data_IF_570496096859
#
_entry.id   IF_570496096859
#
_cell.length_a   1.000
_cell.length_b   1.000
_cell.length_c   1.000
_cell.angle_alpha   90.00
_cell.angle_beta   90.00
_cell.angle_gamma   90.00
#
_symmetry.space_group_name_H-M   'P 1'
#
loop_
_entity.id
_entity.type
_entity.pdbx_description
1 polymer ?
#
# COMPACT_ATOMS: atom_id res chain seq x y z
N UNK A 1 -32.06 20.32 -13.13
CA UNK A 1 -31.44 19.80 -11.62
C UNK A 1 -30.47 19.18 -11.24
N UNK A 2 -29.87 19.28 -10.74
CA UNK A 2 -28.43 17.86 -9.88
C UNK A 2 -29.44 17.28 -9.54
N UNK A 3 -28.63 15.80 -9.27
CA UNK A 3 -29.39 14.55 -9.05
C UNK A 3 -28.73 14.93 -7.65
N UNK A 4 -29.74 15.19 -6.45
CA UNK A 4 -29.00 14.68 -5.20
C UNK A 4 -28.64 12.97 -5.72
N UNK A 5 -27.81 13.05 -5.87
CA UNK A 5 -27.23 11.24 -5.35
C UNK A 5 -27.63 11.09 -3.95
N UNK A 6 -27.88 10.33 -3.20
CA UNK A 6 -28.62 10.00 -2.01
C UNK A 6 -26.83 9.00 -1.56
N UNK A 7 -26.22 9.76 -0.74
CA UNK A 7 -25.21 9.31 -0.57
C UNK A 7 -26.00 8.06 0.59
N UNK A 8 -25.84 6.68 -0.06
CA UNK A 8 -26.57 6.05 1.36
C UNK A 8 -25.57 5.86 2.35
N UNK A 9 -25.57 6.43 3.03
CA UNK A 9 -25.85 6.86 4.79
C UNK A 9 -25.01 5.46 5.27
N UNK A 10 -23.14 5.21 5.84
CA UNK A 10 -22.88 4.16 5.86
C UNK A 10 -22.98 3.83 7.67
N UNK A 11 -23.66 2.69 8.01
CA UNK A 11 -24.08 2.25 9.58
C UNK A 11 -22.91 1.47 10.04
N UNK A 12 -22.20 2.66 10.66
CA UNK A 12 -20.44 2.07 11.08
C UNK A 12 -20.74 1.03 11.72
N UNK A 13 -22.24 1.25 12.76
CA UNK A 13 -22.15 -0.11 13.89
C UNK A 13 -22.93 -1.04 13.34
N UNK A 14 -23.15 -1.18 12.04
CA UNK A 14 -24.11 -2.51 11.79
C UNK A 14 -22.90 -3.36 12.07
N UNK A 15 -23.08 -4.69 11.88
CA UNK A 15 -22.89 -6.40 12.17
C UNK A 15 -21.41 -6.61 11.00
N UNK A 16 -22.48 -6.24 9.57
CA UNK A 16 -21.96 -6.08 8.55
C UNK A 16 -20.85 -5.44 8.64
N UNK A 17 -20.81 -4.12 8.77
CA UNK A 17 -19.43 -2.92 8.62
C UNK A 17 -18.46 -3.47 9.44
N UNK A 18 -18.85 -3.99 10.64
CA UNK A 18 -17.53 -4.21 11.58
C UNK A 18 -17.19 -5.53 11.35
N UNK A 19 -17.92 -6.32 10.82
CA UNK A 19 -16.76 -7.85 10.33
C UNK A 19 -15.56 -7.63 8.93
N UNK A 20 -16.60 -6.33 8.07
CA UNK A 20 -15.91 -6.33 6.75
C UNK A 20 -14.29 -5.41 7.63
N UNK A 21 -15.02 -4.38 8.12
CA UNK A 21 -13.43 -3.41 8.74
C UNK A 21 -12.93 -4.18 9.92
N UNK A 22 -13.07 -5.08 9.92
CA UNK A 22 -12.32 -6.35 11.06
C UNK A 22 -10.99 -6.42 10.32
N UNK A 23 -11.44 -6.78 8.72
CA UNK A 23 -10.15 -7.48 7.65
C UNK A 23 -9.31 -6.34 6.87
N UNK A 24 -10.50 -5.30 6.74
CA UNK A 24 -9.60 -3.99 6.57
C UNK A 24 -8.77 -3.35 7.46
N UNK A 25 -9.21 -2.90 8.48
CA UNK A 25 -8.22 -2.16 9.36
C UNK A 25 -7.30 -3.64 9.84
N UNK A 26 -7.06 -5.26 9.76
CA UNK A 26 -6.19 -5.71 10.09
C UNK A 26 -4.99 -5.73 8.71
N UNK A 27 -5.43 -5.66 7.63
CA UNK A 27 -4.49 -5.33 6.64
C UNK A 27 -4.22 -4.30 6.48
N UNK A 28 -4.63 -2.93 6.86
CA UNK A 28 -3.84 -1.59 7.23
C UNK A 28 -2.87 -1.63 8.30
N UNK A 29 -3.09 -2.66 9.35
CA UNK A 29 -2.16 -2.70 10.65
C UNK A 29 -0.93 -3.50 10.12
N UNK A 30 -1.18 -4.54 9.68
CA UNK A 30 -0.34 -5.46 9.20
C UNK A 30 0.60 -5.08 8.19
N UNK A 31 -0.08 -4.03 7.13
CA UNK A 31 0.70 -3.69 6.24
C UNK A 31 1.61 -2.66 6.75
N UNK A 32 0.88 -1.77 7.58
CA UNK A 32 2.22 -1.00 8.51
C UNK A 32 3.38 -1.48 9.63
N UNK A 33 2.73 -3.11 9.93
CA UNK A 33 3.78 -3.76 10.56
C UNK A 33 4.55 -3.70 9.91
N UNK A 34 4.43 -4.80 8.80
CA UNK A 34 5.74 -5.21 7.94
C UNK A 34 5.99 -3.78 7.01
N UNK A 35 5.73 -2.30 6.92
CA UNK A 35 6.72 -1.48 6.57
C UNK A 35 7.36 -1.39 7.36
N UNK A 36 7.49 -1.26 8.93
CA UNK A 36 8.13 -0.46 9.67
C UNK A 36 9.35 -2.04 9.45
N UNK A 37 9.07 -3.06 9.97
CA UNK A 37 9.83 -4.01 9.62
C UNK A 37 11.24 -3.74 8.23
N UNK A 38 10.49 -3.68 7.02
CA UNK A 38 10.99 -4.02 5.90
C UNK A 38 11.94 -2.24 5.85
N UNK A 39 11.10 -1.30 6.11
CA UNK A 39 12.25 0.02 6.52
C UNK A 39 13.56 -0.25 7.06
N UNK A 40 13.15 -1.32 8.29
CA UNK A 40 14.38 -1.72 9.49
C UNK A 40 15.39 -2.73 8.30
N UNK A 41 15.46 -3.57 7.74
CA UNK A 41 15.68 -3.74 7.10
C UNK A 41 16.49 -3.44 6.02
N UNK A 42 16.07 -2.65 5.08
CA UNK A 42 16.65 -1.92 3.98
C UNK A 42 17.48 -0.77 4.95
N UNK A 43 17.50 -0.49 6.50
CA UNK A 43 18.57 0.59 6.76
C UNK A 43 19.76 -0.23 7.23
N UNK A 44 19.64 -1.92 7.14
CA UNK A 44 20.91 -2.98 7.00
C UNK A 44 21.48 -2.41 5.61
N UNK A 45 20.83 -2.91 4.59
CA UNK A 45 21.71 -3.50 3.30
C UNK A 45 21.74 -2.06 2.88
N UNK A 46 21.42 -0.89 3.48
CA UNK A 46 21.69 0.74 2.91
C UNK A 46 22.50 1.52 4.12
N UNK A 47 23.36 1.30 4.89
CA UNK A 47 23.94 1.49 6.21
C UNK A 47 24.37 3.22 5.53
N UNK A 48 24.57 3.79 4.44
CA UNK A 48 24.50 5.39 4.56
C UNK A 48 23.77 6.10 4.71
N UNK A 49 21.84 5.44 4.35
CA UNK A 49 20.82 6.15 4.83
C UNK A 49 19.82 5.66 5.90
N UNK A 50 20.61 5.14 6.96
CA UNK A 50 20.36 4.23 7.67
C UNK A 50 19.05 5.11 8.77
N UNK A 51 20.01 6.29 9.33
CA UNK A 51 19.07 7.43 9.65
C UNK A 51 17.86 7.30 9.33
N UNK A 52 17.83 7.96 7.83
CA UNK A 52 16.68 8.06 7.30
C UNK A 52 15.58 6.73 7.52
N UNK A 53 15.98 5.78 7.05
CA UNK A 53 15.41 4.66 6.64
C UNK A 53 14.78 4.36 8.27
N UNK A 54 15.64 4.27 9.04
CA UNK A 54 15.18 4.36 10.97
C UNK A 54 14.04 5.46 11.03
N UNK A 55 14.16 6.21 10.26
CA UNK A 55 13.09 7.38 10.34
C UNK A 55 11.70 7.57 9.68
N UNK A 56 11.46 6.81 8.61
CA UNK A 56 10.53 6.03 7.85
C UNK A 56 9.50 5.09 8.13
N UNK A 57 10.67 4.12 9.01
CA UNK A 57 10.24 2.85 9.96
C UNK A 57 9.83 3.17 11.34
N UNK A 58 10.29 4.69 11.86
CA UNK A 58 9.22 5.07 13.13
C UNK A 58 7.92 5.85 12.76
N UNK A 59 7.98 5.87 11.26
CA UNK A 59 6.76 6.71 11.21
C UNK A 59 5.32 5.64 10.96
N UNK A 60 5.90 4.90 9.89
CA UNK A 60 4.96 3.37 9.87
C UNK A 60 4.42 2.17 11.18
N UNK A 61 5.40 2.74 12.23
CA UNK A 61 4.91 2.11 13.15
C UNK A 61 3.87 3.36 14.34
N UNK A 62 3.99 4.71 13.97
CA UNK A 62 2.90 5.22 14.18
C UNK A 62 1.86 5.75 13.94
N UNK A 63 1.75 5.33 12.39
CA UNK A 63 0.58 4.68 11.48
C UNK A 63 -0.37 3.65 11.72
N UNK A 64 0.57 2.27 12.18
CA UNK A 64 -0.29 1.25 12.82
C UNK A 64 -0.99 2.02 14.03
N UNK A 65 -0.54 2.54 14.93
CA UNK A 65 -1.06 2.78 16.13
C UNK A 65 -2.56 3.67 16.31
N UNK A 66 -1.90 4.33 15.00
CA UNK A 66 -3.30 5.08 14.35
C UNK A 66 -4.87 4.10 13.67
N UNK A 67 -4.49 3.45 13.59
CA UNK A 67 -5.44 2.14 12.33
C UNK A 67 -5.82 1.32 13.94
N UNK A 68 -4.67 1.09 14.18
CA UNK A 68 -5.45 0.11 15.77
C UNK A 68 -6.59 1.24 16.24
N UNK A 69 -6.24 2.50 16.64
CA UNK A 69 -6.86 3.38 17.19
C UNK A 69 -8.63 3.75 16.84
N UNK A 70 -8.44 3.49 15.13
CA UNK A 70 -9.90 3.10 14.70
C UNK A 70 -10.03 2.13 14.84
N UNK A 71 -9.53 0.63 15.05
CA UNK A 71 -10.45 -0.25 14.81
C UNK A 71 -10.79 0.31 16.80
N UNK A 72 -10.28 0.04 17.30
CA UNK A 72 -10.89 0.57 18.59
C UNK A 72 -11.81 1.64 19.07
N UNK A 73 -12.03 2.62 18.22
CA UNK A 73 -13.14 3.47 18.05
C UNK A 73 -14.35 3.18 17.69
N UNK A 74 -14.28 2.00 16.93
CA UNK A 74 -15.65 1.10 16.08
C UNK A 74 -15.56 0.39 17.44
N UNK A 75 -15.03 -0.14 18.12
CA UNK A 75 -15.17 -2.28 18.64
C UNK A 75 -15.18 -2.91 17.86
N UNK A 76 -14.15 -2.69 17.02
CA UNK A 76 -13.36 -3.39 16.25
C UNK A 76 -12.45 -4.78 16.77
N UNK A 77 -12.60 -5.59 16.73
CA UNK A 77 -10.57 -6.83 16.96
C UNK A 77 -10.58 -7.05 14.99
N UNK A 78 -9.39 -6.33 14.97
CA UNK A 78 -8.52 -6.40 13.85
C UNK A 78 -8.71 -8.22 14.08
N UNK A 79 -8.64 -8.25 12.36
CA UNK A 79 -8.38 -10.34 11.92
C UNK A 79 -7.05 -9.86 11.39
N UNK A 80 -5.83 -10.10 12.39
CA UNK A 80 -4.66 -10.04 11.95
C UNK A 80 -3.99 -11.66 11.51
N UNK A 81 -4.61 -12.73 11.84
CA UNK A 81 -4.69 -14.28 10.91
C UNK A 81 -4.88 -13.65 9.44
N UNK A 82 -6.08 -13.03 9.15
CA UNK A 82 -6.66 -13.16 7.70
C UNK A 82 -5.56 -12.08 7.13
N UNK A 83 -5.10 -11.11 7.81
CA UNK A 83 -4.12 -10.10 7.48
C UNK A 83 -2.29 -10.08 7.11
N UNK A 84 -2.05 -11.32 8.14
CA UNK A 84 -0.55 -11.89 7.25
C UNK A 84 -0.74 -12.63 6.62
N UNK A 85 -1.63 -13.77 6.24
CA UNK A 85 -2.24 -14.40 5.12
C UNK A 85 -2.19 -13.62 3.74
N UNK A 86 -3.10 -12.31 3.84
CA UNK A 86 -3.26 -11.38 2.84
C UNK A 86 -1.80 -11.05 2.15
N UNK A 87 -0.68 -10.56 3.28
CA UNK A 87 0.27 -10.30 2.40
C UNK A 87 1.52 -10.68 2.24
N UNK A 88 1.44 -12.41 2.80
CA UNK A 88 2.28 -13.29 3.33
C UNK A 88 3.28 -13.63 1.77
N UNK A 89 2.20 -13.54 0.58
CA UNK A 89 2.93 -13.63 -1.06
C UNK A 89 4.13 -12.39 -1.13
N UNK A 90 3.79 -11.84 -0.75
CA UNK A 90 4.52 -10.25 -1.15
C UNK A 90 5.79 -10.01 -0.23
N UNK A 91 5.24 -10.30 1.04
CA UNK A 91 6.23 -10.45 2.47
C UNK A 91 7.78 -11.12 2.16
N UNK A 92 7.13 -13.06 1.43
CA UNK A 92 8.01 -13.61 1.53
C UNK A 92 8.87 -12.64 0.07
N UNK A 93 8.61 -12.67 -0.90
CA UNK A 93 9.23 -12.01 -2.28
C UNK A 93 9.85 -10.81 -1.72
N UNK A 94 9.77 -9.81 -0.73
CA UNK A 94 10.70 -9.19 0.29
C UNK A 94 11.98 -9.63 1.21
N UNK A 95 11.28 -10.58 1.54
CA UNK A 95 12.12 -11.65 2.73
C UNK A 95 13.32 -12.05 1.35
N UNK A 96 13.07 -12.88 0.66
CA UNK A 96 13.71 -13.34 -0.80
C UNK A 96 14.64 -12.37 -0.97
N UNK A 97 14.38 -11.09 -1.84
CA UNK A 97 15.16 -10.24 -2.12
C UNK A 97 16.36 -9.54 -0.92
N UNK A 98 15.58 -9.09 0.24
CA UNK A 98 16.57 -9.00 1.31
C UNK A 98 17.95 -9.87 1.41
N UNK A 99 17.16 -11.15 1.83
CA UNK A 99 18.56 -12.16 2.15
C UNK A 99 19.51 -12.15 0.88
N UNK A 100 18.69 -12.08 -0.48
CA UNK A 100 19.64 -11.84 -1.70
C UNK A 100 20.77 -10.84 -1.81
N UNK A 101 20.21 -10.05 -0.86
CA UNK A 101 21.35 -8.38 -1.25
C UNK A 101 20.35 -7.42 -2.31
N UNK A 102 19.14 -7.95 -2.68
CA UNK A 102 18.01 -7.27 -4.23
C UNK A 102 17.69 -6.00 -3.40
N UNK A 103 18.42 -4.99 -3.52
CA UNK A 103 18.07 -3.83 -2.72
C UNK A 103 16.74 -2.85 -3.91
N UNK A 104 17.07 -3.34 -5.13
CA UNK A 104 16.07 -2.63 -6.40
C UNK A 104 14.88 -3.52 -5.83
N UNK A 105 15.11 -4.92 -5.88
CA UNK A 105 13.91 -5.60 -5.93
C UNK A 105 13.20 -5.05 -4.12
N UNK A 106 13.15 -4.74 -3.47
CA UNK A 106 13.27 -4.54 -1.89
C UNK A 106 12.28 -3.01 -1.96
N UNK A 107 13.12 -2.23 -2.82
CA UNK A 107 12.45 -0.67 -2.92
C UNK A 107 11.28 -0.81 -3.95
N UNK A 108 11.23 -1.74 -4.73
CA UNK A 108 9.90 -1.54 -5.93
C UNK A 108 8.66 -2.44 -4.82
N UNK A 109 9.35 -3.24 -3.75
CA UNK A 109 8.40 -4.11 -3.34
C UNK A 109 7.50 -3.16 -2.31
N UNK A 110 8.51 -2.44 -1.29
CA UNK A 110 7.98 -1.40 -0.39
C UNK A 110 7.53 -0.32 -0.40
N UNK A 111 8.95 0.74 -1.22
CA UNK A 111 8.48 1.99 -1.63
C UNK A 111 7.75 2.05 -2.78
N UNK A 112 7.18 0.85 -3.68
CA UNK A 112 6.33 2.01 -4.99
C UNK A 112 5.11 0.98 -4.61
N UNK A 113 5.29 -0.84 -4.70
CA UNK A 113 4.49 -1.40 -5.12
C UNK A 113 3.36 -1.02 -3.63
N UNK A 114 3.72 -1.50 -2.39
CA UNK A 114 2.72 -1.13 -0.86
C UNK A 114 2.56 0.43 -0.73
N UNK A 115 3.27 1.20 -1.10
CA UNK A 115 3.47 2.77 -0.78
C UNK A 115 2.24 2.97 -1.65
N UNK A 116 2.17 2.69 -3.18
CA UNK A 116 1.30 3.45 -4.15
C UNK A 116 -0.68 2.81 -3.86
N UNK A 117 -0.12 1.29 -3.50
CA UNK A 117 -1.17 0.20 -2.69
C UNK A 117 -1.86 1.06 -1.20
N UNK A 118 -1.20 1.82 -0.35
CA UNK A 118 -1.38 2.11 0.97
C UNK A 118 -2.22 3.50 0.48
N UNK A 119 -1.42 4.60 -0.40
CA UNK A 119 -1.95 5.90 -1.04
C UNK A 119 -3.44 5.73 -1.44
N UNK A 120 -3.35 4.75 -2.47
CA UNK A 120 -4.60 4.20 -3.04
C UNK A 120 -5.87 4.01 -2.13
N UNK A 121 -5.88 2.99 -1.38
CA UNK A 121 -7.06 2.61 -0.48
C UNK A 121 -7.09 3.67 0.89
N UNK A 122 -6.03 4.57 0.87
CA UNK A 122 -6.28 6.04 2.79
C UNK A 122 -6.90 6.69 1.75
N UNK A 123 -6.82 7.51 0.24
CA UNK A 123 -7.73 8.35 -1.00
C UNK A 123 -9.08 7.86 -0.88
N UNK A 124 -9.27 6.29 -1.17
CA UNK A 124 -10.19 6.11 -1.48
C UNK A 124 -11.32 6.07 0.12
N UNK A 125 -10.77 5.52 1.08
CA UNK A 125 -11.26 5.48 2.56
C UNK A 125 -11.81 6.79 3.01
N UNK A 126 -11.49 7.56 2.65
CA UNK A 126 -10.96 9.34 3.35
C UNK A 126 -12.92 9.75 2.83
N UNK A 127 -13.07 9.83 2.17
CA UNK A 127 -14.55 10.07 1.52
C UNK A 127 -15.71 9.67 2.54
N UNK A 128 -15.12 8.15 2.54
CA UNK A 128 -16.42 7.31 3.28
C UNK A 128 -16.12 6.73 4.89
N UNK A 129 -14.95 7.03 5.54
CA UNK A 129 -14.64 7.12 6.37
C UNK A 129 -15.56 7.51 7.98
N UNK A 130 -15.27 7.07 8.83
CA UNK A 130 -16.22 7.48 9.96
C UNK A 130 -14.89 8.88 10.35
N UNK A 131 -15.77 10.02 10.67
CA UNK A 131 -15.05 11.01 11.48
C UNK A 131 -13.55 11.45 12.25
N UNK A 132 -13.54 9.53 12.94
CA UNK A 132 -12.23 9.87 13.65
C UNK A 132 -11.41 9.06 13.01
N UNK A 133 -11.46 8.08 12.16
CA UNK A 133 -10.73 7.34 10.92
C UNK A 133 -10.07 8.31 10.05
N UNK A 134 -11.33 9.26 9.10
CA UNK A 134 -11.26 10.36 8.68
C UNK A 134 -9.88 11.15 8.80
N UNK A 135 -9.67 11.60 10.16
CA UNK A 135 -8.55 12.68 10.03
C UNK A 135 -7.72 11.77 10.46
N UNK A 136 -7.11 10.43 10.96
CA UNK A 136 -6.24 9.52 11.08
C UNK A 136 -5.72 9.59 9.96
N UNK A 137 -6.51 9.12 8.77
CA UNK A 137 -6.27 8.46 7.61
C UNK A 137 -5.61 9.78 6.85
N UNK A 138 -6.15 11.03 6.47
CA UNK A 138 -6.14 12.23 6.21
C UNK A 138 -4.60 12.63 6.95
N UNK A 139 -3.86 12.54 7.96
CA UNK A 139 -2.65 12.39 8.35
C UNK A 139 -1.61 11.50 7.71
N UNK A 140 -2.07 10.53 7.81
CA UNK A 140 -1.16 9.22 7.68
C UNK A 140 -1.12 9.53 6.02
N UNK A 141 -1.81 10.30 4.66
CA UNK A 141 -1.81 10.17 3.82
C UNK A 141 -0.50 11.32 3.15
N UNK A 142 -0.20 12.25 4.07
CA UNK A 142 0.44 13.46 3.81
C UNK A 142 1.91 13.04 4.53
N UNK A 143 2.47 12.07 5.53
CA UNK A 143 3.95 11.18 5.56
C UNK A 143 3.83 10.01 4.82
N UNK A 144 2.69 9.19 3.88
CA UNK A 144 3.06 8.54 2.63
C UNK A 144 3.86 8.73 2.05
N UNK A 145 3.55 10.21 1.13
CA UNK A 145 4.09 10.75 0.35
C UNK A 145 5.69 10.99 0.79
N UNK A 146 6.49 11.09 1.46
CA UNK A 146 7.96 11.32 2.14
C UNK A 146 8.35 9.34 1.96
N UNK A 147 7.78 8.27 2.30
CA UNK A 147 8.48 6.88 2.11
C UNK A 147 8.14 6.82 0.19
N UNK A 148 6.91 7.06 -0.65
CA UNK A 148 7.09 6.81 -1.74
C UNK A 148 8.18 7.73 -2.71
N UNK A 149 8.52 8.92 -2.35
CA UNK A 149 9.56 9.84 -2.20
C UNK A 149 11.16 9.29 -2.13
N UNK A 150 11.39 8.60 -1.23
CA UNK A 150 12.57 8.01 -0.53
C UNK A 150 12.99 7.20 -1.56
N UNK A 151 12.20 5.74 -1.93
CA UNK A 151 12.59 4.72 -2.92
C UNK A 151 12.58 5.20 -4.45
N UNK A 152 11.58 6.34 -4.98
CA UNK A 152 11.74 7.31 -5.77
C UNK A 152 12.79 7.41 -6.14
N UNK A 153 13.63 8.22 -5.44
CA UNK A 153 14.36 9.61 -5.88
C UNK A 153 15.68 8.26 -5.54
N UNK A 154 16.06 7.47 -4.89
CA UNK A 154 16.69 6.09 -4.67
C UNK A 154 17.00 5.60 -6.21
N UNK A 155 15.75 4.49 -6.52
CA UNK A 155 16.02 3.85 -7.94
C UNK A 155 16.42 5.29 -8.83
N UNK A 156 15.42 6.22 -8.99
CA UNK A 156 16.19 7.13 -10.14
C UNK A 156 17.37 7.47 -10.08
N UNK A 157 18.08 8.08 -9.15
CA UNK A 157 19.27 7.79 -9.05
C UNK A 157 20.60 6.94 -9.87
N UNK A 158 19.91 5.59 -9.37
CA UNK A 158 20.41 4.05 -9.90
C UNK A 158 19.64 3.66 -10.71
N UNK A 159 18.66 4.75 -11.91
CA UNK A 159 18.47 4.05 -12.52
C UNK A 159 18.58 2.92 -13.64
N UNK A 160 19.82 3.59 -14.69
CA UNK A 160 20.43 2.57 -15.80
C UNK A 160 21.18 1.22 -14.84
N UNK A 161 20.93 1.57 -13.91
CA UNK A 161 21.60 0.10 -12.92
C UNK A 161 20.30 -1.11 -11.99
N UNK A 162 19.22 -0.10 -12.44
CA UNK A 162 18.35 -1.22 -11.50
C UNK A 162 17.14 -1.29 -12.25
N UNK A 163 17.47 -0.58 -13.81
CA UNK A 163 16.35 -0.92 -14.79
C UNK A 163 15.79 -2.44 -14.98
N UNK A 164 17.01 -3.51 -15.28
CA UNK A 164 16.60 -5.02 -15.69
C UNK A 164 15.89 -4.91 -14.67
N UNK A 165 16.05 -5.12 -13.41
CA UNK A 165 16.24 -5.86 -11.97
C UNK A 165 14.16 -5.08 -11.51
N UNK A 166 14.47 -3.99 -11.97
CA UNK A 166 13.03 -3.04 -11.72
C UNK A 166 11.99 -4.05 -12.44
N UNK A 167 12.15 -4.12 -13.63
CA UNK A 167 11.17 -5.06 -14.77
C UNK A 167 10.64 -6.13 -14.48
N UNK A 168 11.84 -7.17 -14.05
CA UNK A 168 11.21 -8.72 -13.25
C UNK A 168 10.83 -8.28 -11.73
N UNK A 169 11.27 -7.62 -11.28
CA UNK A 169 10.69 -7.46 -9.80
C UNK A 169 9.06 -7.06 -9.96
N UNK A 170 9.15 -6.05 -10.54
CA UNK A 170 7.40 -5.33 -11.12
C UNK A 170 6.48 -6.87 -11.95
N UNK A 171 7.29 -7.55 -12.94
CA UNK A 171 6.63 -8.42 -13.22
C UNK A 171 6.00 -9.61 -12.28
N UNK A 172 6.79 -9.94 -10.66
CA UNK A 172 7.15 -11.12 -10.32
C UNK A 172 6.10 -10.47 -9.04
N UNK A 173 5.83 -9.35 -8.94
CA UNK A 173 5.33 -8.74 -7.59
C UNK A 173 3.87 -8.31 -8.23
N UNK A 174 3.87 -7.29 -9.56
CA UNK A 174 3.10 -6.46 -9.53
C UNK A 174 1.11 -7.84 -9.75
N UNK A 175 1.13 -9.08 -10.58
CA UNK A 175 0.12 -9.50 -10.56
C UNK A 175 -0.02 -9.98 -8.92
N UNK A 176 0.49 -10.15 -8.14
CA UNK A 176 0.37 -10.35 -6.12
C UNK A 176 -1.17 -9.31 -5.90
N UNK A 177 -0.68 -7.39 -6.73
CA UNK A 177 -1.60 -6.61 -6.16
C UNK A 177 -2.92 -6.41 -6.63
N UNK A 178 -2.53 -7.37 -8.27
CA UNK A 178 -4.38 -7.34 -8.09
C UNK A 178 -4.94 -8.64 -7.50
N UNK A 179 -4.58 -9.78 -7.34
CA UNK A 179 -4.93 -10.97 -5.95
C UNK A 179 -5.27 -9.85 -4.79
N UNK A 180 -4.70 -9.49 -4.69
CA UNK A 180 -4.96 -8.17 -3.13
C UNK A 180 -6.46 -8.05 -3.59
N UNK A 181 -6.40 -7.02 -4.72
CA UNK A 181 -7.60 -6.09 -4.70
C UNK A 181 -8.86 -7.23 -5.11
N UNK A 182 -8.77 -8.06 -5.64
CA UNK A 182 -9.64 -8.85 -6.10
C UNK A 182 -10.24 -9.63 -4.67
N UNK A 183 -9.22 -9.54 -3.13
CA UNK A 183 -9.59 -10.36 -2.43
C UNK A 183 -10.22 -9.73 -1.18
N UNK A 184 -10.17 -8.23 -1.60
CA UNK A 184 -10.51 -7.53 -0.46
C UNK A 184 -11.96 -6.63 -1.23
N UNK A 185 -12.14 -7.38 -2.39
CA UNK A 185 -13.61 -6.48 -3.05
C UNK A 185 -14.67 -6.22 -2.35
N UNK A 186 -15.32 -7.59 -1.65
CA UNK A 186 -16.63 -7.37 -0.76
C UNK A 186 -16.31 -6.55 0.56
N UNK A 187 -15.06 -6.47 0.77
CA UNK A 187 -15.52 -6.03 2.88
C UNK A 187 -14.98 -4.45 2.16
N UNK A 188 -14.08 -4.19 1.04
CA UNK A 188 -14.19 -2.95 0.59
C UNK A 188 -15.16 -2.23 0.09
N UNK A 189 -15.98 -2.80 -0.68
CA UNK A 189 -17.88 -2.67 -0.75
C UNK A 189 -18.54 -2.29 0.16
N UNK A 190 -18.46 -3.14 1.19
CA UNK A 190 -19.41 -2.95 2.56
C UNK A 190 -18.78 -1.38 2.97
N UNK A 191 -17.40 -0.91 3.09
CA UNK A 191 -17.16 0.17 3.52
C UNK A 191 -17.51 1.18 2.38
N UNK A 192 -17.78 1.30 1.36
CA UNK A 192 -17.68 1.99 0.46
C UNK A 192 -17.01 2.21 -0.22
N UNK A 193 -15.56 1.42 -0.78
CA UNK A 193 -14.64 1.49 -1.02
C UNK A 193 -14.58 1.06 -2.46
N UNK A 194 -14.82 1.51 -3.82
CA UNK A 194 -15.17 0.54 -4.98
C UNK A 194 -13.70 0.24 -5.26
N UNK A 195 -13.85 -1.03 -6.19
CA UNK A 195 -12.50 -1.24 -6.44
C UNK A 195 -12.15 -0.80 -7.52
N UNK A 196 -13.06 -0.56 -8.36
CA UNK A 196 -12.60 0.17 -9.95
C UNK A 196 -11.91 1.51 -9.08
N UNK A 197 -12.07 2.13 -8.44
CA UNK A 197 -11.44 3.63 -8.07
C UNK A 197 -10.37 3.83 -7.45
N UNK A 198 -9.78 1.99 -6.65
CA UNK A 198 -8.50 1.67 -5.94
C UNK A 198 -8.06 1.15 -7.09
N UNK A 199 -8.42 0.54 -7.93
CA UNK A 199 -7.40 0.03 -9.35
C UNK A 199 -6.65 1.71 -9.68
N UNK A 200 -7.65 2.29 -10.11
CA UNK A 200 -7.62 3.46 -10.95
C UNK A 200 -6.79 4.28 -10.19
N UNK A 201 -6.62 4.56 -9.07
CA UNK A 201 -5.59 5.47 -8.18
C UNK A 201 -4.36 4.73 -7.89
N UNK A 202 -4.31 3.33 -7.85
CA UNK A 202 -3.17 2.91 -7.88
C UNK A 202 -2.29 2.82 -8.89
N UNK A 203 -3.10 2.35 -9.98
CA UNK A 203 -1.94 2.56 -11.52
C UNK A 203 -1.90 4.34 -11.58
N UNK A 204 -2.48 5.09 -11.62
CA UNK A 204 -2.01 6.66 -11.41
C UNK A 204 -0.73 6.90 -10.70
N UNK A 205 -0.96 6.33 -9.65
CA UNK A 205 0.49 6.39 -8.35
C UNK A 205 1.35 6.14 -8.49
N UNK A 206 1.81 4.46 -9.27
CA UNK A 206 2.51 3.50 -9.22
C UNK A 206 3.47 4.14 -11.00
N UNK A 207 2.15 4.64 -11.63
CA UNK A 207 2.18 5.14 -13.28
C UNK A 207 3.17 5.79 -13.02
N UNK A 208 2.87 7.23 -12.35
CA UNK A 208 3.47 8.65 -12.17
C UNK A 208 4.89 8.19 -11.09
N UNK A 209 5.35 7.39 -10.29
CA UNK A 209 6.33 6.83 -9.61
C UNK A 209 7.14 6.37 -10.45
N UNK A 210 6.99 5.34 -11.48
CA UNK A 210 7.51 4.66 -12.64
C UNK A 210 8.31 5.75 -13.76
N UNK A 211 7.77 6.36 -14.12
CA UNK A 211 7.71 7.35 -15.22
C UNK A 211 8.89 8.52 -13.99
N UNK A 212 8.58 9.07 -12.55
CA UNK A 212 9.51 10.05 -12.39
C UNK A 212 11.08 9.17 -12.17
N UNK A 213 10.90 8.26 -11.64
CA UNK A 213 12.13 6.81 -11.72
C UNK A 213 13.27 7.48 -13.23
N UNK A 214 12.19 7.38 -14.21
CA UNK A 214 12.81 7.31 -15.56
C UNK A 214 12.58 6.02 -16.78
N UNK A 215 11.09 5.53 -16.40
CA UNK A 215 10.68 5.40 -17.53
C UNK A 215 9.68 5.57 -18.65
N UNK A 216 9.90 5.57 -20.00
CA UNK A 216 8.86 5.58 -20.35
C UNK A 216 7.50 5.70 -20.68
N UNK A 217 6.84 6.56 -21.34
CA UNK A 217 5.39 5.74 -21.30
C UNK A 217 4.86 4.38 -21.85
N UNK A 218 5.99 4.03 -22.24
CA UNK A 218 5.65 2.41 -23.55
C UNK A 218 6.07 1.42 -22.40
N UNK A 219 7.30 1.63 -21.45
CA UNK A 219 8.03 0.78 -20.56
C UNK A 219 6.58 0.97 -19.23
N UNK A 220 6.08 1.72 -19.33
CA UNK A 220 4.49 1.94 -18.06
C UNK A 220 3.50 1.21 -18.47
N UNK A 221 3.39 1.21 -19.48
CA UNK A 221 2.32 0.50 -20.22
C UNK A 221 2.40 -0.84 -20.05
N UNK A 222 4.11 -1.51 -20.35
CA UNK A 222 4.22 -2.77 -20.72
C UNK A 222 3.98 -3.18 -19.27
N UNK A 223 4.89 -2.38 -18.32
CA UNK A 223 5.07 -2.81 -16.44
C UNK A 223 3.66 -2.99 -16.09
N UNK A 224 2.91 -2.45 -15.97
CA UNK A 224 1.12 -1.91 -15.70
C UNK A 224 0.09 -3.32 -16.39
N UNK A 225 0.38 -3.69 -17.67
CA UNK A 225 -0.28 -5.15 -18.04
C UNK A 225 0.08 -6.45 -17.87
N UNK A 226 1.22 -6.19 -17.00
CA UNK A 226 1.60 -7.25 -15.87
C UNK A 226 0.98 -8.09 -15.22
N UNK A 227 0.18 -6.92 -14.14
CA UNK A 227 -0.88 -6.95 -13.28
C UNK A 227 -2.01 -7.45 -13.82
N UNK A 228 -2.33 -7.38 -15.47
CA UNK A 228 -3.20 -8.19 -15.87
C UNK A 228 -2.75 -9.93 -16.22
N UNK A 229 -1.89 -10.38 -16.08
CA UNK A 229 -1.71 -11.66 -16.26
C UNK A 229 -2.20 -12.34 -15.01
N UNK A 230 -2.73 -11.55 -13.80
CA UNK A 230 -3.19 -12.54 -12.52
C UNK A 230 -4.88 -12.71 -12.79
N UNK A 231 -5.39 -11.78 -14.10
CA UNK A 231 -6.92 -12.20 -14.20
C UNK A 231 -7.19 -13.82 -14.83
#
# INVERSE_FOLDING_TARGET
MPQLEATLEIDFHSEQYKDAYSRINAIVIEGEQEAHENYQKLAELLPNDKDQLIGLARMENRHKKGFEACGRNLSVVADMEFAREFFSALHNNFQVAAAEGKIVTCLLIQSLIIECFAISAYNIYIPVADDFARKITEGVVKDEYMHLNYGEEWLKANFEASKAELEEANKANLPLVWKMLNQVEADASVLGMEREALVEDFMIQYGEALTNIGFTTRDVMRMSAHGLAAV
#
